data_IF_066025519765
#
_entry.id   IF_066025519765
#
_cell.length_a   1.000
_cell.length_b   1.000
_cell.length_c   1.000
_cell.angle_alpha   90.00
_cell.angle_beta   90.00
_cell.angle_gamma   90.00
#
_symmetry.space_group_name_H-M   'P 1'
#
loop_
_entity.id
_entity.type
_entity.pdbx_description
1 polymer ?
#
# COMPACT_ATOMS: atom_id res chain seq x y z
N UNK A 1 22.86 55.11 29.85
CA UNK A 1 22.03 53.84 30.44
C UNK A 1 22.28 52.83 29.44
N UNK A 2 22.98 51.78 29.43
CA UNK A 2 23.03 50.69 28.60
C UNK A 2 21.74 49.69 28.30
N UNK A 3 20.85 49.82 27.40
CA UNK A 3 20.15 48.51 27.33
C UNK A 3 19.98 48.22 25.77
N UNK A 4 20.60 47.21 25.38
CA UNK A 4 21.08 46.28 24.30
C UNK A 4 19.72 46.56 23.22
N UNK A 5 20.50 46.86 21.76
CA UNK A 5 19.87 45.95 20.80
C UNK A 5 19.92 44.15 20.93
N UNK A 6 18.83 43.87 20.49
CA UNK A 6 18.21 42.14 20.13
C UNK A 6 18.27 42.15 18.97
N UNK A 7 18.71 41.22 18.18
CA UNK A 7 18.43 40.99 16.78
C UNK A 7 17.21 40.00 16.41
N UNK A 8 16.91 40.70 15.32
CA UNK A 8 15.74 39.64 13.99
C UNK A 8 16.61 38.52 14.05
N UNK A 9 15.73 37.51 14.29
CA UNK A 9 16.15 35.77 14.05
C UNK A 9 15.28 34.95 13.63
N UNK A 10 15.85 34.65 12.55
CA UNK A 10 15.01 34.39 11.48
C UNK A 10 13.82 33.15 11.73
N UNK A 11 12.75 32.81 10.92
CA UNK A 11 11.85 31.46 11.38
C UNK A 11 12.51 30.35 10.77
N UNK A 12 12.83 29.58 11.26
CA UNK A 12 13.05 27.92 10.74
C UNK A 12 12.52 27.50 10.81
N UNK A 13 11.60 27.52 9.76
CA UNK A 13 10.11 26.88 9.55
C UNK A 13 11.20 25.26 9.28
N UNK A 14 11.30 24.51 10.33
CA UNK A 14 11.15 22.89 9.59
C UNK A 14 10.31 22.49 8.89
N UNK A 15 10.83 22.20 7.39
CA UNK A 15 10.27 21.38 6.71
C UNK A 15 10.31 19.69 6.83
N UNK A 16 9.11 19.62 7.90
CA UNK A 16 8.96 18.08 8.12
C UNK A 16 8.46 17.28 6.59
N UNK A 17 9.50 17.03 6.15
CA UNK A 17 9.23 16.08 4.62
C UNK A 17 8.82 14.80 5.19
N UNK A 18 7.44 14.27 4.99
CA UNK A 18 7.28 12.63 4.88
C UNK A 18 8.10 11.87 4.58
N UNK A 19 8.41 10.95 5.50
CA UNK A 19 9.48 9.49 4.80
C UNK A 19 8.55 9.32 4.62
N UNK A 20 8.76 8.92 2.82
CA UNK A 20 8.14 7.66 2.44
C UNK A 20 8.44 6.56 2.33
N UNK A 21 8.78 6.06 3.50
CA UNK A 21 8.95 4.75 3.76
C UNK A 21 8.32 3.47 2.78
N UNK A 22 9.05 3.22 1.65
CA UNK A 22 8.88 1.78 1.07
C UNK A 22 9.16 0.43 1.62
N UNK A 23 7.66 0.56 2.80
CA UNK A 23 8.22 -1.07 3.26
C UNK A 23 6.48 -1.32 3.23
N UNK A 24 6.78 -2.66 2.04
CA UNK A 24 5.37 -3.67 1.81
C UNK A 24 4.54 -3.04 2.26
N UNK A 25 3.95 -2.25 1.20
CA UNK A 25 2.74 -1.80 0.96
C UNK A 25 1.62 -2.38 1.74
N UNK A 26 1.33 -2.15 2.99
CA UNK A 26 -0.29 -2.74 3.21
C UNK A 26 -1.42 -1.30 2.38
N UNK A 27 -1.97 -2.07 1.85
CA UNK A 27 -2.99 -1.32 1.14
C UNK A 27 -3.30 -0.28 2.43
N UNK A 28 -3.82 1.17 1.56
CA UNK A 28 -4.88 2.16 2.25
C UNK A 28 -5.50 1.64 3.48
N UNK A 29 -6.63 1.15 2.60
CA UNK A 29 -7.41 0.66 3.91
C UNK A 29 -7.77 -0.48 4.72
N UNK A 30 -6.24 -1.28 4.64
CA UNK A 30 -6.01 -1.95 6.04
C UNK A 30 -5.24 -0.89 7.10
N UNK A 31 -4.66 -0.12 6.16
CA UNK A 31 -3.79 0.65 6.90
C UNK A 31 -4.44 1.87 8.24
N UNK A 32 -5.90 2.29 7.32
CA UNK A 32 -6.91 2.89 8.03
C UNK A 32 -7.50 2.17 9.20
N UNK A 33 -7.42 0.96 9.43
CA UNK A 33 -8.00 0.18 10.70
C UNK A 33 -6.89 0.35 11.60
N UNK A 34 -5.34 0.20 11.69
CA UNK A 34 -4.62 0.27 12.35
C UNK A 34 -4.29 1.69 13.45
N UNK A 35 -4.86 3.43 12.21
CA UNK A 35 -4.72 4.22 12.84
C UNK A 35 -5.90 4.31 13.92
N UNK A 36 -6.99 4.00 13.37
CA UNK A 36 -8.18 3.94 14.42
C UNK A 36 -7.76 3.62 16.17
N UNK A 37 -6.81 2.50 16.11
CA UNK A 37 -6.38 2.13 17.48
C UNK A 37 -5.85 3.36 18.31
N UNK A 38 -5.15 3.99 17.30
CA UNK A 38 -4.62 5.34 18.43
C UNK A 38 -5.30 6.03 18.57
N UNK A 39 -6.43 6.24 18.75
CA UNK A 39 -7.62 7.28 19.21
C UNK A 39 -7.94 6.64 20.26
N UNK A 40 -7.40 7.63 21.09
CA UNK A 40 -8.08 7.72 22.92
C UNK A 40 -9.89 7.82 23.05
N UNK A 41 -10.08 8.60 22.77
CA UNK A 41 -11.43 8.68 22.80
C UNK A 41 -12.19 7.32 22.23
N UNK A 42 -13.17 6.65 23.17
CA UNK A 42 -13.66 5.74 22.63
C UNK A 42 -14.92 5.94 21.43
N UNK A 43 -15.75 7.15 21.64
CA UNK A 43 -16.57 7.78 20.88
C UNK A 43 -15.68 7.93 19.32
N UNK A 44 -14.79 8.45 19.25
CA UNK A 44 -14.46 8.62 17.58
C UNK A 44 -13.57 7.11 17.60
N UNK A 45 -13.15 5.91 18.39
CA UNK A 45 -12.33 5.01 18.00
C UNK A 45 -13.63 4.28 17.21
N UNK A 46 -14.90 4.22 17.95
CA UNK A 46 -15.79 3.50 17.68
C UNK A 46 -15.91 4.04 16.01
N UNK A 47 -16.18 5.20 15.66
CA UNK A 47 -16.78 5.70 14.79
C UNK A 47 -15.43 6.13 13.80
N UNK A 48 -14.49 5.82 14.01
CA UNK A 48 -13.31 5.22 12.98
C UNK A 48 -13.25 4.26 12.56
N UNK A 49 -13.84 3.15 13.45
CA UNK A 49 -13.53 1.23 13.31
C UNK A 49 -14.88 1.38 11.98
N UNK A 50 -15.99 1.95 12.23
CA UNK A 50 -17.16 1.82 11.58
C UNK A 50 -17.16 2.31 10.04
N UNK A 51 -16.24 3.02 9.84
CA UNK A 51 -16.04 4.17 8.74
C UNK A 51 -14.94 3.25 7.96
N UNK A 52 -13.85 2.77 8.65
CA UNK A 52 -12.68 1.99 8.16
C UNK A 52 -13.41 0.21 7.86
N UNK A 53 -14.50 -0.33 8.29
CA UNK A 53 -14.98 -1.36 7.75
C UNK A 53 -15.73 -1.06 6.61
N UNK A 54 -16.52 -0.28 6.79
CA UNK A 54 -17.48 0.09 5.38
C UNK A 54 -16.34 0.40 4.07
N UNK A 55 -15.68 0.81 4.22
CA UNK A 55 -14.56 1.38 2.97
C UNK A 55 -13.46 0.04 2.74
N UNK A 56 -13.49 -1.49 3.96
CA UNK A 56 -13.08 -2.38 3.54
C UNK A 56 -14.05 -3.18 2.84
N UNK A 57 -15.62 -2.68 3.32
CA UNK A 57 -16.33 -3.91 2.18
C UNK A 57 -16.72 -2.93 0.85
N UNK A 58 -16.09 -2.01 0.26
CA UNK A 58 -15.78 -1.44 -0.68
C UNK A 58 -14.86 -2.15 -1.69
N UNK A 59 -14.22 -2.32 -0.84
CA UNK A 59 -12.93 -2.27 -1.34
C UNK A 59 -12.97 -4.07 -1.88
N UNK A 60 -13.15 -5.19 -1.20
CA UNK A 60 -13.60 -6.21 -1.37
C UNK A 60 -14.87 -6.46 -2.77
N UNK A 61 -15.67 -5.84 -2.81
CA UNK A 61 -17.10 -5.74 -3.37
C UNK A 61 -16.37 -4.56 -5.25
N UNK A 62 -15.12 -4.44 -4.94
CA UNK A 62 -14.44 -3.71 -6.05
C UNK A 62 -13.44 -4.65 -6.77
N UNK A 63 -13.09 -5.27 -5.95
CA UNK A 63 -12.13 -6.92 -5.73
C UNK A 63 -10.91 -5.92 -6.29
N UNK A 64 -10.48 -4.36 -5.27
CA UNK A 64 -9.29 -4.08 -5.07
C UNK A 64 -8.89 -4.81 -4.07
N UNK A 65 -9.50 -5.56 -2.95
CA UNK A 65 -8.76 -5.84 -2.12
C UNK A 65 -8.83 -7.68 -1.87
N UNK A 66 -8.27 -8.96 -1.80
CA UNK A 66 -8.44 -9.82 -1.79
C UNK A 66 -8.04 -9.99 -0.86
N UNK A 67 -8.45 -10.61 0.38
CA UNK A 67 -8.23 -11.28 1.44
C UNK A 67 -7.63 -12.82 0.80
N UNK A 68 -6.72 -13.23 0.83
CA UNK A 68 -5.95 -14.62 0.38
C UNK A 68 -5.25 -15.33 1.62
N UNK A 69 -5.88 -16.66 1.76
CA UNK A 69 -4.86 -17.81 2.54
C UNK A 69 -3.14 -17.93 1.77
N UNK A 70 -2.13 -17.79 2.80
CA UNK A 70 -0.83 -17.63 1.49
C UNK A 70 -0.94 -18.94 0.89
N UNK A 71 -1.60 -20.27 1.21
CA UNK A 71 -2.19 -21.43 0.56
C UNK A 71 -2.51 -21.33 -0.25
N UNK A 72 -3.43 -20.42 -0.12
CA UNK A 72 -5.01 -20.12 -1.36
C UNK A 72 -4.18 -19.35 -2.68
N UNK A 73 -3.15 -18.24 -1.83
CA UNK A 73 -2.23 -17.57 -2.83
C UNK A 73 -1.53 -17.67 -3.05
N UNK A 74 -0.61 -18.79 -3.29
CA UNK A 74 0.88 -18.66 -3.52
C UNK A 74 1.44 -17.59 -4.15
N UNK A 75 2.38 -16.56 -3.55
CA UNK A 75 3.03 -15.89 -4.12
C UNK A 75 3.78 -17.07 -4.96
N UNK A 76 4.04 -16.85 -6.30
CA UNK A 76 4.47 -17.28 -7.43
C UNK A 76 5.52 -16.39 -7.31
N UNK A 77 6.68 -16.64 -6.79
CA UNK A 77 7.94 -16.39 -6.89
C UNK A 77 8.65 -16.40 -8.26
N UNK A 78 8.59 -15.33 -9.02
CA UNK A 78 9.06 -15.27 -9.86
C UNK A 78 10.14 -15.57 -11.44
N UNK A 79 10.68 -16.69 -9.76
CA UNK A 79 11.66 -17.49 -10.94
C UNK A 79 10.78 -18.81 -11.06
N UNK A 80 9.83 -19.30 -10.09
CA UNK A 80 8.70 -20.35 -11.33
C UNK A 80 8.05 -20.30 -12.21
N UNK A 81 7.94 -18.92 -12.10
CA UNK A 81 7.03 -18.20 -13.36
C UNK A 81 7.67 -18.56 -14.47
N UNK A 82 9.25 -18.28 -14.25
CA UNK A 82 10.20 -17.56 -15.47
C UNK A 82 10.71 -19.37 -16.01
N UNK A 83 10.73 -20.16 -14.50
CA UNK A 83 11.17 -21.48 -15.52
C UNK A 83 9.86 -22.39 -16.34
N UNK A 84 8.77 -22.03 -15.83
CA UNK A 84 7.67 -22.60 -16.81
C UNK A 84 7.44 -21.77 -17.92
N UNK A 85 8.19 -20.56 -18.40
CA UNK A 85 7.84 -20.30 -19.41
C UNK A 85 8.71 -20.55 -20.72
N UNK A 86 8.49 -21.36 -21.70
CA UNK A 86 10.08 -21.64 -22.54
C UNK A 86 9.78 -20.71 -23.70
N UNK A 87 8.47 -20.00 -24.30
CA UNK A 87 8.71 -18.10 -24.93
C UNK A 87 7.63 -17.68 -24.69
N UNK A 88 8.13 -16.53 -24.61
CA UNK A 88 6.63 -15.06 -25.32
C UNK A 88 6.91 -14.69 -26.80
N UNK A 89 5.73 -14.64 -27.51
CA UNK A 89 5.83 -13.82 -28.48
C UNK A 89 4.74 -13.03 -28.93
N UNK A 90 5.14 -12.07 -29.76
CA UNK A 90 3.40 -11.45 -30.11
C UNK A 90 2.88 -11.66 -31.09
N UNK A 91 1.82 -12.23 -31.26
CA UNK A 91 0.81 -12.74 -32.35
C UNK A 91 0.83 -11.27 -33.25
N UNK A 92 0.03 -11.71 -34.48
CA UNK A 92 -0.42 -10.35 -35.73
C UNK A 92 -1.26 -9.62 -34.95
N UNK A 93 -2.38 -10.18 -34.26
CA UNK A 93 -2.92 -9.36 -33.47
C UNK A 93 -2.25 -8.17 -32.39
N UNK A 94 -1.59 -8.38 -32.16
CA UNK A 94 -0.82 -7.73 -30.98
C UNK A 94 -1.08 -8.02 -29.52
N UNK A 95 -1.45 -9.55 -29.72
CA UNK A 95 -1.49 -10.17 -28.32
C UNK A 95 -0.52 -10.93 -27.80
N UNK A 96 -0.02 -11.33 -26.46
CA UNK A 96 1.13 -12.17 -26.35
C UNK A 96 0.27 -13.42 -26.35
N UNK A 97 1.55 -14.20 -26.62
CA UNK A 97 0.96 -15.85 -26.82
C UNK A 97 2.24 -16.20 -26.01
N UNK A 98 1.82 -17.08 -24.58
CA UNK A 98 3.00 -17.67 -24.16
C UNK A 98 3.04 -18.85 -24.56
N UNK A 99 4.47 -19.52 -24.24
CA UNK A 99 4.49 -21.25 -24.85
C UNK A 99 5.09 -21.29 -23.37
N UNK A 100 4.28 -22.44 -22.52
CA UNK A 100 4.60 -23.18 -21.45
C UNK A 100 5.30 -24.92 -21.84
N UNK A 101 6.56 -24.62 -20.87
CA UNK A 101 7.90 -25.59 -20.88
C UNK A 101 7.39 -27.00 -21.25
N UNK A 102 5.76 -27.52 -20.29
CA UNK A 102 5.29 -28.17 -20.54
C UNK A 102 4.71 -28.63 -21.97
N UNK A 103 4.62 -27.94 -22.70
CA UNK A 103 3.57 -28.07 -23.83
C UNK A 103 2.30 -27.69 -23.82
N UNK A 104 1.36 -27.65 -22.43
CA UNK A 104 0.06 -26.89 -21.96
C UNK A 104 -0.28 -25.59 -22.61
#
# INVERSE_FOLDING_TARGET
>A
MKKSLAPLVLAASMLTLPALATGQDTPAVVTAVYQCRTLTDDAARLACFDKAAADLEQAQNARTLSFGDEDAFPRFEGAELKSKIAAVSANQAGRYVITLADGT
#
